data_IF_260382071153
#
_entry.id   IF_260382071153
#
_cell.length_a   1.000
_cell.length_b   1.000
_cell.length_c   1.000
_cell.angle_alpha   90.00
_cell.angle_beta   90.00
_cell.angle_gamma   90.00
#
_symmetry.space_group_name_H-M   'P 1'
#
loop_
_entity.id
_entity.type
_entity.pdbx_description
1 polymer ?
#
# COMPACT_ATOMS: atom_id res chain seq x y z
N UNK A 1 6.86 -25.87 30.47
CA UNK A 1 6.25 -26.70 29.58
C UNK A 1 6.49 -24.92 28.32
N UNK A 2 6.58 -24.30 28.58
CA UNK A 2 6.66 -22.58 27.67
C UNK A 2 7.96 -23.12 27.37
N UNK A 3 8.91 -23.15 28.12
CA UNK A 3 10.05 -22.99 27.95
C UNK A 3 10.63 -24.15 26.85
N UNK A 4 10.32 -25.46 26.79
CA UNK A 4 10.29 -26.86 26.58
C UNK A 4 9.73 -26.50 24.68
N UNK A 5 8.98 -25.71 24.81
CA UNK A 5 8.22 -24.97 23.33
C UNK A 5 8.69 -24.26 22.43
N UNK A 6 9.27 -23.22 23.36
CA UNK A 6 10.21 -22.37 22.72
C UNK A 6 11.65 -22.78 22.45
N UNK A 7 12.14 -24.04 22.93
CA UNK A 7 13.43 -24.34 21.92
C UNK A 7 13.18 -25.04 20.36
N UNK A 8 11.80 -25.16 20.23
CA UNK A 8 11.65 -26.17 18.94
C UNK A 8 11.46 -25.24 17.90
N UNK A 9 11.93 -23.86 18.23
CA UNK A 9 11.80 -22.83 16.94
C UNK A 9 13.09 -23.00 16.38
N UNK A 10 14.00 -23.44 16.25
CA UNK A 10 14.65 -24.37 15.35
C UNK A 10 15.21 -25.87 15.22
N UNK A 11 13.80 -26.38 15.40
CA UNK A 11 13.72 -27.82 15.04
C UNK A 11 13.63 -27.98 13.70
N UNK A 12 14.58 -29.21 12.89
CA UNK A 12 14.95 -29.98 11.73
C UNK A 12 13.53 -29.87 11.24
N UNK A 13 12.32 -30.13 11.90
CA UNK A 13 10.86 -30.39 11.51
C UNK A 13 9.98 -29.32 11.16
N UNK A 14 9.62 -29.08 10.20
CA UNK A 14 8.66 -28.05 9.91
C UNK A 14 7.39 -28.82 10.64
N UNK A 15 6.85 -29.51 10.93
CA UNK A 15 5.85 -29.84 11.70
C UNK A 15 5.98 -29.61 12.89
N UNK A 16 6.97 -30.33 13.60
CA UNK A 16 7.47 -30.16 15.32
C UNK A 16 7.37 -28.46 15.19
N UNK A 17 7.87 -27.08 14.59
CA UNK A 17 7.99 -25.98 14.98
C UNK A 17 6.96 -25.64 14.59
N UNK A 18 6.05 -26.00 13.87
CA UNK A 18 4.46 -25.33 13.93
C UNK A 18 3.36 -26.00 15.10
N UNK A 19 3.68 -27.20 15.35
CA UNK A 19 2.85 -28.30 16.13
C UNK A 19 3.18 -26.76 17.57
N UNK A 20 4.74 -26.90 17.68
CA UNK A 20 4.99 -26.16 19.05
C UNK A 20 4.53 -24.27 19.37
N UNK A 21 4.73 -24.05 18.14
CA UNK A 21 3.88 -22.40 17.85
C UNK A 21 2.39 -22.57 18.47
N UNK A 22 2.03 -23.11 17.85
CA UNK A 22 -0.05 -23.98 17.90
C UNK A 22 0.03 -23.94 19.76
N UNK A 23 0.76 -25.04 20.03
CA UNK A 23 0.77 -25.63 21.59
C UNK A 23 1.04 -23.72 22.21
N UNK A 24 1.99 -23.46 22.21
CA UNK A 24 1.89 -21.64 23.21
C UNK A 24 0.68 -20.69 22.98
N UNK A 25 0.24 -20.44 22.01
CA UNK A 25 -0.84 -19.99 21.83
C UNK A 25 -2.26 -20.28 22.38
N UNK A 26 -2.09 -21.68 22.41
CA UNK A 26 -3.43 -22.95 22.65
C UNK A 26 -3.73 -22.75 24.39
N UNK A 27 -2.47 -22.37 25.25
CA UNK A 27 -2.54 -22.55 26.66
C UNK A 27 -3.33 -21.31 27.08
N UNK A 28 -3.73 -21.80 28.26
CA UNK A 28 -4.49 -21.09 29.17
C UNK A 28 -4.55 -19.53 28.83
N UNK A 29 -5.45 -18.88 28.61
CA UNK A 29 -5.02 -17.31 28.20
C UNK A 29 -3.88 -16.95 29.70
N UNK A 30 -4.32 -17.09 30.50
CA UNK A 30 -3.37 -16.18 31.93
C UNK A 30 -1.60 -16.62 31.25
N UNK A 31 -1.41 -18.19 30.96
CA UNK A 31 -0.09 -18.39 30.71
C UNK A 31 0.45 -17.71 29.44
N UNK A 32 -0.66 -17.72 28.32
CA UNK A 32 -0.83 -16.75 26.88
C UNK A 32 -0.13 -15.28 27.59
N UNK A 33 -0.52 -14.45 28.42
CA UNK A 33 -0.72 -13.22 28.98
C UNK A 33 0.99 -13.06 29.60
N UNK A 34 0.80 -14.42 30.68
CA UNK A 34 2.09 -14.02 31.43
C UNK A 34 3.70 -14.27 30.28
N UNK A 35 3.67 -15.13 29.67
CA UNK A 35 4.72 -15.53 28.57
C UNK A 35 4.46 -14.78 27.33
N UNK A 36 3.83 -13.55 27.10
CA UNK A 36 3.43 -12.77 25.38
C UNK A 36 4.46 -12.64 25.03
N UNK A 37 5.58 -11.96 25.86
CA UNK A 37 6.95 -11.30 25.41
C UNK A 37 7.78 -12.64 24.26
N UNK A 38 7.74 -13.78 25.34
CA UNK A 38 8.45 -15.18 24.87
C UNK A 38 7.25 -15.65 23.39
N UNK A 39 6.41 -15.78 23.47
CA UNK A 39 6.03 -15.59 22.45
C UNK A 39 5.51 -15.40 21.38
N UNK A 40 5.86 -13.45 21.33
CA UNK A 40 6.44 -13.17 20.41
C UNK A 40 7.54 -13.05 19.76
N UNK A 41 8.67 -13.24 20.32
CA UNK A 41 9.96 -13.38 20.14
C UNK A 41 10.12 -14.55 18.99
N UNK A 42 9.10 -15.80 19.55
CA UNK A 42 8.94 -17.23 19.03
C UNK A 42 8.48 -16.85 17.76
N UNK A 43 6.96 -16.43 17.70
CA UNK A 43 6.48 -15.88 16.34
C UNK A 43 7.42 -15.25 15.53
N UNK A 44 7.80 -14.31 15.88
CA UNK A 44 8.73 -13.38 15.25
C UNK A 44 10.27 -14.14 14.06
N UNK A 45 10.42 -14.81 15.48
CA UNK A 45 11.06 -15.68 14.70
C UNK A 45 10.63 -16.53 13.57
N UNK A 46 9.52 -16.98 13.44
CA UNK A 46 9.01 -18.20 12.70
C UNK A 46 8.23 -17.01 11.59
N UNK A 47 8.07 -16.28 11.23
CA UNK A 47 7.30 -15.24 10.23
C UNK A 47 8.71 -15.31 9.09
N UNK A 48 9.99 -15.36 9.39
CA UNK A 48 10.68 -15.65 8.38
C UNK A 48 10.81 -17.37 8.43
N UNK A 49 10.26 -18.27 8.77
CA UNK A 49 10.90 -19.77 7.96
C UNK A 49 10.66 -19.91 6.97
N UNK A 50 11.60 -20.73 6.26
CA UNK A 50 11.61 -21.09 4.90
C UNK A 50 10.25 -22.09 4.42
N UNK A 51 9.68 -23.02 5.29
CA UNK A 51 8.10 -23.53 5.67
C UNK A 51 7.43 -22.62 5.53
N UNK A 52 6.57 -22.30 4.02
CA UNK A 52 5.40 -21.45 4.23
C UNK A 52 4.21 -21.93 5.00
N UNK A 53 3.82 -23.59 5.61
CA UNK A 53 3.45 -23.47 6.31
C UNK A 53 3.69 -23.23 8.02
N UNK A 54 4.44 -23.35 8.12
CA UNK A 54 5.64 -22.78 9.29
C UNK A 54 5.26 -21.07 9.40
N UNK A 55 5.16 -20.39 8.01
CA UNK A 55 5.21 -18.35 8.22
C UNK A 55 3.39 -18.62 8.47
N UNK A 56 2.25 -19.62 7.59
CA UNK A 56 1.10 -19.28 7.20
C UNK A 56 0.52 -19.31 9.48
N UNK A 57 1.36 -20.41 9.80
CA UNK A 57 0.91 -20.85 11.54
C UNK A 57 1.66 -19.49 12.42
N UNK A 58 2.87 -18.99 11.95
CA UNK A 58 3.05 -17.55 12.97
C UNK A 58 2.08 -16.68 12.64
N UNK A 59 2.03 -16.24 11.78
CA UNK A 59 0.96 -15.14 11.48
C UNK A 59 -0.32 -15.17 11.62
N UNK A 60 -0.80 -16.44 11.59
CA UNK A 60 -2.24 -16.87 12.53
C UNK A 60 -1.91 -16.69 14.05
N UNK A 61 -1.25 -17.25 14.38
CA UNK A 61 -0.64 -16.91 15.68
C UNK A 61 -0.55 -15.72 16.56
N UNK A 62 0.26 -14.90 15.97
CA UNK A 62 0.29 -13.50 15.59
C UNK A 62 -0.67 -12.57 15.85
N UNK A 63 -1.63 -13.04 15.30
CA UNK A 63 -3.33 -12.46 15.52
C UNK A 63 -3.73 -13.04 16.68
N UNK A 64 -3.81 -14.07 16.67
CA UNK A 64 -4.68 -14.25 18.45
C UNK A 64 -3.88 -13.82 19.64
N UNK A 65 -2.44 -13.65 19.50
CA UNK A 65 -1.74 -13.00 20.40
C UNK A 65 -2.13 -12.08 20.74
N UNK A 66 -1.78 -10.96 19.35
CA UNK A 66 -2.34 -9.20 19.77
C UNK A 66 -3.77 -8.77 20.20
N UNK A 67 -4.48 -9.92 20.33
CA UNK A 67 -5.87 -9.52 20.75
C UNK A 67 -5.78 -9.05 22.37
N UNK A 68 -4.52 -9.68 22.47
CA UNK A 68 -4.86 -9.81 24.23
C UNK A 68 -3.30 -9.22 24.98
N UNK A 69 -2.65 -8.98 24.14
CA UNK A 69 -1.01 -8.11 24.50
C UNK A 69 -0.91 -6.62 25.08
N UNK A 70 -0.62 -6.83 25.82
CA UNK A 70 -0.60 -5.42 26.48
C UNK A 70 1.00 -4.35 25.42
N UNK A 71 0.85 -3.35 25.44
CA UNK A 71 1.24 -2.31 24.74
C UNK A 71 3.09 -2.93 24.96
N UNK A 72 3.21 -2.99 26.35
CA UNK A 72 4.50 -3.22 26.96
C UNK A 72 5.60 -4.31 26.55
N UNK A 73 4.59 -5.22 25.80
CA UNK A 73 4.84 -6.39 25.36
C UNK A 73 5.04 -6.21 24.09
N UNK A 74 4.39 -5.77 23.44
CA UNK A 74 4.61 -5.42 21.72
C UNK A 74 5.56 -4.61 21.45
N UNK A 75 5.34 -3.70 22.09
CA UNK A 75 6.53 -2.04 22.02
C UNK A 75 7.67 -2.84 21.46
N UNK A 76 8.35 -3.30 22.42
CA UNK A 76 9.73 -3.73 21.74
C UNK A 76 10.01 -4.76 20.45
N UNK A 77 8.46 -5.18 19.65
CA UNK A 77 9.10 -6.10 18.72
C UNK A 77 8.32 -5.58 17.32
N UNK A 78 7.72 -4.10 18.18
CA UNK A 78 6.67 -3.81 16.42
C UNK A 78 7.28 -2.98 15.54
N UNK A 79 8.28 -2.91 15.34
CA UNK A 79 9.29 -2.50 14.41
C UNK A 79 9.76 -3.85 13.37
N UNK A 80 10.22 -4.31 14.03
CA UNK A 80 10.44 -5.91 13.01
C UNK A 80 9.60 -6.78 13.08
N UNK A 81 8.14 -6.60 14.01
CA UNK A 81 6.43 -7.32 12.97
C UNK A 81 6.18 -6.47 12.22
N UNK A 82 6.44 -5.13 12.02
CA UNK A 82 5.68 -4.60 10.88
C UNK A 82 6.64 -5.30 9.57
N UNK A 83 8.32 -4.84 9.61
CA UNK A 83 8.60 -5.46 8.78
C UNK A 83 8.68 -6.70 7.90
N UNK A 84 9.07 -7.75 9.03
CA UNK A 84 8.47 -8.92 8.48
C UNK A 84 7.05 -9.79 7.67
N UNK A 85 5.70 -8.65 8.43
CA UNK A 85 4.18 -8.79 7.95
C UNK A 85 4.69 -8.15 6.29
N UNK A 86 5.29 -7.01 6.30
CA UNK A 86 5.42 -6.43 5.07
C UNK A 86 5.62 -7.48 3.71
N UNK A 87 6.85 -8.24 4.44
CA UNK A 87 7.73 -8.86 3.28
C UNK A 87 6.23 -10.49 3.00
N UNK A 88 5.53 -10.39 4.67
CA UNK A 88 4.94 -11.37 3.96
C UNK A 88 3.91 -11.47 2.94
N UNK A 89 3.18 -9.82 2.95
CA UNK A 89 2.22 -9.44 2.04
C UNK A 89 2.70 -10.00 0.48
N UNK A 90 4.06 -9.68 0.38
CA UNK A 90 4.23 -10.51 -1.14
C UNK A 90 4.24 -12.07 -1.45
N UNK A 91 3.73 -13.12 -0.38
CA UNK A 91 3.79 -14.19 -0.78
C UNK A 91 2.97 -14.63 -1.85
N UNK A 92 3.59 -15.83 -2.32
CA UNK A 92 1.99 -16.28 -3.35
C UNK A 92 0.72 -16.99 -2.57
N UNK A 93 0.68 -16.87 -1.55
CA UNK A 93 0.00 -17.65 -0.83
C UNK A 93 -0.96 -16.81 -0.47
N UNK A 94 -2.58 -16.71 -0.53
CA UNK A 94 -3.65 -15.71 -0.54
C UNK A 94 -3.65 -15.69 1.09
N UNK A 95 -3.46 -16.74 1.53
CA UNK A 95 -3.67 -17.20 3.03
C UNK A 95 -2.98 -16.65 3.90
N UNK A 96 -2.14 -16.44 3.36
CA UNK A 96 -0.05 -15.74 4.22
C UNK A 96 -0.62 -14.05 3.93
N UNK A 97 -0.93 -13.99 2.75
CA UNK A 97 -0.83 -12.56 2.72
C UNK A 97 -2.16 -11.75 3.35
N UNK A 98 -3.07 -12.45 3.33
CA UNK A 98 -4.44 -11.88 3.64
C UNK A 98 -4.06 -12.22 5.58
N UNK A 99 -3.63 -12.75 6.32
CA UNK A 99 -2.85 -12.85 7.42
C UNK A 99 -2.04 -11.83 7.95
N UNK A 100 -1.02 -11.74 7.10
CA UNK A 100 -0.27 -10.48 6.71
C UNK A 100 -0.78 -9.21 7.22
N UNK A 101 -1.52 -8.82 6.25
CA UNK A 101 -2.47 -7.77 6.02
C UNK A 101 -2.88 -7.22 6.94
N UNK A 102 -3.71 -8.13 7.95
CA UNK A 102 -5.11 -8.14 9.10
C UNK A 102 -3.97 -7.99 10.32
N UNK A 103 -3.05 -8.72 10.15
CA UNK A 103 -1.45 -8.90 11.47
C UNK A 103 -1.12 -7.22 11.26
N UNK A 104 -0.97 -6.72 10.27
CA UNK A 104 -0.15 -5.25 10.02
C UNK A 104 -1.60 -4.28 10.68
N UNK A 105 -2.62 -4.28 10.17
CA UNK A 105 -3.96 -3.61 11.07
C UNK A 105 -4.05 -4.04 12.32
N UNK A 106 -3.86 -4.96 13.21
CA UNK A 106 -3.86 -5.03 14.63
C UNK A 106 -2.51 -4.47 15.64
N UNK A 107 -1.17 -4.32 14.24
CA UNK A 107 -0.20 -3.68 15.26
C UNK A 107 -0.78 -2.00 14.96
N UNK A 108 -1.60 -1.62 14.37
CA UNK A 108 -2.15 0.03 14.48
C UNK A 108 -2.41 0.23 15.80
N UNK A 109 -3.01 -0.42 16.97
CA UNK A 109 -3.17 0.06 17.94
C UNK A 109 -2.02 -0.44 18.89
N UNK A 110 -0.87 -0.43 18.68
CA UNK A 110 0.29 -0.27 18.94
C UNK A 110 0.88 0.63 18.64
N UNK A 111 0.73 1.41 17.86
CA UNK A 111 1.33 2.38 17.10
C UNK A 111 1.14 3.51 17.55
N UNK A 112 1.46 4.15 18.41
CA UNK A 112 0.72 5.43 19.35
C UNK A 112 2.06 5.73 20.16
N UNK A 113 2.71 4.96 20.63
CA UNK A 113 4.04 5.45 21.42
C UNK A 113 5.39 5.56 20.67
N UNK A 114 6.46 5.32 21.54
CA UNK A 114 8.14 5.85 21.37
C UNK A 114 8.41 5.64 19.79
N UNK A 115 7.76 4.34 19.35
CA UNK A 115 8.40 4.05 18.18
C UNK A 115 7.13 4.13 16.58
N UNK A 116 5.92 5.27 17.36
CA UNK A 116 5.47 5.58 16.16
C UNK A 116 5.71 6.11 14.66
N UNK A 117 6.55 7.03 14.88
CA UNK A 117 7.14 7.07 13.23
C UNK A 117 7.73 6.32 12.37
N UNK A 118 8.51 5.66 13.11
CA UNK A 118 8.82 4.25 12.77
C UNK A 118 8.02 3.38 12.03
N UNK A 119 7.05 3.24 12.64
CA UNK A 119 6.04 2.28 12.54
C UNK A 119 4.84 2.91 11.42
N UNK A 120 4.68 4.31 11.45
CA UNK A 120 4.27 4.60 10.55
C UNK A 120 4.89 4.78 8.75
N UNK A 121 6.46 5.08 9.21
CA UNK A 121 6.99 4.57 7.81
C UNK A 121 6.66 3.59 7.21
N UNK A 122 6.95 2.35 7.87
CA UNK A 122 6.30 1.01 7.98
C UNK A 122 5.75 0.98 7.12
N UNK A 123 3.73 1.54 7.54
CA UNK A 123 2.90 1.91 7.07
C UNK A 123 3.10 2.46 5.73
N UNK A 124 3.75 4.22 5.18
CA UNK A 124 3.86 4.28 3.88
C UNK A 124 4.46 3.30 3.18
N UNK A 125 5.32 2.53 3.57
CA UNK A 125 6.48 1.46 2.55
C UNK A 125 5.10 0.66 2.09
N UNK A 126 4.25 0.19 2.88
CA UNK A 126 3.18 -0.92 2.59
C UNK A 126 1.99 -0.25 2.10
N UNK A 127 1.47 0.98 2.23
CA UNK A 127 0.35 1.46 1.48
C UNK A 127 0.60 1.53 -0.03
N UNK A 128 1.32 1.33 -0.93
CA UNK A 128 0.93 1.63 -2.49
C UNK A 128 0.58 -0.12 -2.39
N UNK A 129 1.40 -0.84 -1.92
CA UNK A 129 0.81 -2.09 -2.58
C UNK A 129 -0.31 -2.70 -1.94
N UNK A 130 -0.45 -2.13 -0.37
CA UNK A 130 -2.35 -2.20 0.17
C UNK A 130 -3.22 -1.84 -0.78
N UNK A 131 -2.93 -0.39 -1.61
CA UNK A 131 -4.13 -0.18 -1.95
C UNK A 131 -3.88 -0.72 -3.64
N UNK A 132 -3.64 -1.55 -4.21
CA UNK A 132 -3.14 -2.19 -4.89
C UNK A 132 -3.88 -3.60 -4.74
N UNK A 133 -4.26 -4.17 -3.68
CA UNK A 133 -4.49 -5.62 -3.52
C UNK A 133 -6.09 -5.50 -2.61
N UNK A 134 -6.45 -4.03 -2.79
CA UNK A 134 -7.73 -3.57 -2.11
C UNK A 134 -8.85 -4.57 -4.09
N UNK A 135 -8.30 -4.93 -4.88
CA UNK A 135 -9.41 -5.25 -5.72
C UNK A 135 -8.34 -6.42 -6.64
N UNK A 136 -8.38 -7.27 -5.95
CA UNK A 136 -7.75 -8.54 -6.57
C UNK A 136 -8.12 -9.82 -6.82
N UNK A 137 -7.82 -10.85 -7.05
CA UNK A 137 -9.07 -12.25 -6.69
C UNK A 137 -9.44 -12.86 -5.77
N UNK A 138 -8.60 -13.03 -4.80
CA UNK A 138 -8.92 -13.21 -3.67
C UNK A 138 -9.76 -12.38 -2.19
N UNK A 139 -10.61 -13.09 -2.15
CA UNK A 139 -11.96 -12.00 -1.70
C UNK A 139 -11.27 -12.04 -0.08
N UNK A 140 -10.56 -13.07 0.43
CA UNK A 140 -9.90 -12.55 1.73
C UNK A 140 -8.47 -11.78 2.18
N UNK A 141 -7.97 -11.16 0.87
CA UNK A 141 -6.81 -10.16 1.00
C UNK A 141 -7.59 -9.34 0.70
N UNK A 142 -8.37 -8.88 -0.26
CA UNK A 142 -9.49 -8.14 -0.09
C UNK A 142 -9.82 -6.85 0.78
N UNK A 143 -10.56 -8.21 1.37
CA UNK A 143 -10.72 -7.66 3.05
C UNK A 143 -10.33 -6.89 3.80
N UNK A 144 -8.82 -7.77 3.88
CA UNK A 144 -7.72 -7.65 5.17
C UNK A 144 -7.21 -6.37 4.56
N UNK A 145 -7.46 -6.17 3.31
CA UNK A 145 -6.60 -4.57 3.05
C UNK A 145 -7.83 -3.50 3.38
N UNK A 146 -8.88 -3.87 2.76
CA UNK A 146 -9.99 -2.69 3.50
C UNK A 146 -9.91 -3.01 5.11
N UNK A 147 -9.88 -3.49 6.38
CA UNK A 147 -9.56 -3.77 7.20
C UNK A 147 -8.59 -2.98 7.96
N UNK A 148 -7.35 -3.43 7.07
CA UNK A 148 -6.61 -2.79 7.65
C UNK A 148 -5.80 -1.44 7.36
N UNK A 149 -6.75 -0.76 5.97
CA UNK A 149 -6.44 0.60 5.70
C UNK A 149 -7.44 1.39 6.98
N UNK A 150 -8.89 0.60 7.02
CA UNK A 150 -9.19 1.48 7.95
C UNK A 150 -8.40 1.88 9.38
N UNK A 151 -7.66 0.42 9.84
CA UNK A 151 -7.47 0.69 11.22
C UNK A 151 -6.06 1.63 11.23
N UNK A 152 -5.58 2.01 10.17
CA UNK A 152 -4.43 2.92 10.23
C UNK A 152 -4.34 3.72 9.57
N UNK A 153 -5.38 4.02 8.98
CA UNK A 153 -5.78 5.88 8.24
C UNK A 153 -6.16 6.73 9.16
N UNK A 154 -6.60 6.44 10.66
CA UNK A 154 -6.07 7.25 11.54
C UNK A 154 -4.86 7.79 12.09
N UNK A 155 -4.13 7.03 11.87
CA UNK A 155 -2.81 7.69 12.37
C UNK A 155 -2.08 8.38 11.21
N UNK A 156 -2.13 8.35 9.90
CA UNK A 156 -1.60 8.90 9.34
C UNK A 156 -1.46 10.39 8.50
N UNK A 157 -3.09 10.97 9.41
CA UNK A 157 -2.99 12.27 9.31
C UNK A 157 -3.15 12.80 7.92
N UNK A 158 -3.18 12.13 7.17
CA UNK A 158 -4.05 12.75 5.41
C UNK A 158 -5.18 13.17 5.22
N UNK A 159 -5.48 14.68 5.20
CA UNK A 159 -6.67 15.01 5.24
C UNK A 159 -7.39 14.41 3.85
N UNK A 160 -8.98 14.14 4.07
CA UNK A 160 -9.48 13.21 3.21
C UNK A 160 -9.63 12.05 3.15
N UNK A 161 -8.16 11.42 3.25
CA UNK A 161 -8.20 9.99 3.75
C UNK A 161 -9.21 9.12 4.24
N UNK A 162 -10.04 9.60 5.30
CA UNK A 162 -10.78 9.03 6.06
C UNK A 162 -11.83 9.05 6.12
N UNK A 163 -12.11 10.19 4.84
CA UNK A 163 -13.30 10.07 4.35
C UNK A 163 -13.46 9.99 2.90
N UNK A 164 -12.69 9.33 2.18
CA UNK A 164 -12.43 8.55 1.50
C UNK A 164 -12.59 7.00 1.52
N UNK A 165 -12.09 6.52 2.52
CA UNK A 165 -12.03 5.02 2.99
C UNK A 165 -13.71 4.71 3.88
N UNK A 166 -14.85 5.65 3.52
CA UNK A 166 -16.16 5.36 4.03
C UNK A 166 -16.79 5.85 2.86
N UNK A 167 -16.45 5.94 1.72
CA UNK A 167 -17.48 5.69 0.40
C UNK A 167 -17.45 4.61 -0.17
N UNK A 168 -19.13 4.56 -0.47
CA UNK A 168 -19.33 3.03 -1.30
C UNK A 168 -18.47 2.66 -1.75
N UNK A 169 -17.22 3.47 -2.88
CA UNK A 169 -16.54 2.43 -3.39
C UNK A 169 -15.48 1.89 -2.85
N UNK A 170 -15.12 2.21 -1.85
CA UNK A 170 -13.98 1.70 -1.02
C UNK A 170 -14.32 0.10 -0.55
N UNK A 171 -15.65 -0.08 -0.56
CA UNK A 171 -16.06 -0.99 -0.16
C UNK A 171 -16.86 -2.08 -1.33
N UNK A 172 -16.80 -1.54 -2.47
CA UNK A 172 -17.72 -1.99 -3.78
C UNK A 172 -16.64 -3.62 -4.34
N UNK A 173 -16.89 -4.76 -4.55
CA UNK A 173 -16.60 -5.17 -5.78
C UNK A 173 -16.74 -4.89 -7.03
N UNK A 174 -17.22 -4.09 -7.20
CA UNK A 174 -17.32 -3.45 -8.67
C UNK A 174 -15.54 -3.17 -9.35
N UNK A 175 -15.73 -3.91 -10.30
CA UNK A 175 -14.05 -2.82 -11.12
C UNK A 175 -14.36 -1.16 -10.88
N UNK A 176 -15.39 -1.21 -11.76
CA UNK A 176 -15.52 0.95 -12.16
C UNK A 176 -15.23 1.30 -10.66
N UNK A 177 -15.99 1.07 -9.22
CA UNK A 177 -16.32 1.78 -8.62
C UNK A 177 -14.69 1.86 -7.82
N UNK A 178 -14.16 0.34 -8.16
CA UNK A 178 -12.20 0.58 -7.21
C UNK A 178 -11.48 1.81 -8.25
N UNK A 179 -12.12 1.63 -9.69
CA UNK A 179 -11.71 2.87 -10.21
C UNK A 179 -11.85 4.22 -9.80
N UNK A 180 -12.92 4.09 -9.58
CA UNK A 180 -13.32 5.49 -9.38
C UNK A 180 -12.51 6.13 -7.72
N UNK A 181 -12.23 5.02 -7.23
CA UNK A 181 -12.03 4.88 -6.10
C UNK A 181 -10.65 5.56 -5.77
N UNK A 182 -9.87 4.76 -6.53
CA UNK A 182 -8.27 5.30 -7.54
C UNK A 182 -7.87 6.78 -7.83
N UNK A 183 -9.20 6.91 -8.32
CA UNK A 183 -8.60 8.70 -9.09
C UNK A 183 -9.29 9.09 -8.22
N UNK A 184 -10.26 9.22 -7.29
CA UNK A 184 -9.96 10.22 -6.26
C UNK A 184 -8.52 10.19 -5.37
N UNK A 185 -8.25 8.96 -4.49
CA UNK A 185 -7.20 8.82 -3.89
C UNK A 185 -5.87 9.51 -4.80
N UNK A 186 -6.29 9.07 -5.79
CA UNK A 186 -4.59 10.10 -6.55
C UNK A 186 -4.82 11.32 -6.74
N UNK A 187 -5.86 12.03 -6.46
CA UNK A 187 -5.95 13.25 -6.13
C UNK A 187 -5.62 13.78 -4.65
N UNK A 188 -6.19 13.08 -3.59
CA UNK A 188 -5.74 13.21 -2.36
C UNK A 188 -3.86 13.06 -2.82
N UNK A 189 -3.63 11.97 -2.77
CA UNK A 189 -1.94 11.76 -3.22
C UNK A 189 -1.10 13.07 -3.46
N UNK A 190 -2.03 13.54 -4.72
CA UNK A 190 -0.87 14.59 -5.38
C UNK A 190 -1.08 15.98 -4.67
N UNK A 191 -2.10 16.20 -3.98
CA UNK A 191 -2.54 17.70 -2.81
C UNK A 191 -2.17 17.25 -1.65
N UNK A 192 -1.94 16.53 -0.96
CA UNK A 192 -1.87 16.22 0.58
C UNK A 192 -0.59 15.97 0.82
N UNK A 193 0.23 15.17 -0.12
CA UNK A 193 1.42 13.98 0.08
C UNK A 193 2.63 14.38 -0.59
N UNK A 194 2.62 15.42 -1.35
CA UNK A 194 3.62 15.91 -2.16
C UNK A 194 5.05 15.46 -1.58
N UNK A 195 5.36 15.35 -0.90
CA UNK A 195 6.49 14.74 -0.25
C UNK A 195 6.95 13.50 0.16
N UNK A 196 5.66 12.68 -0.37
CA UNK A 196 5.82 11.22 -0.45
C UNK A 196 4.97 10.54 -1.93
N UNK A 197 4.93 11.22 -2.80
CA UNK A 197 4.15 10.58 -4.13
C UNK A 197 5.34 9.76 -4.81
N UNK A 198 6.70 10.46 -4.66
CA UNK A 198 7.63 10.38 -5.39
C UNK A 198 7.77 8.82 -5.05
N UNK A 199 7.67 8.39 -3.70
CA UNK A 199 8.01 7.49 -3.43
C UNK A 199 7.19 6.41 -3.50
N UNK A 200 5.57 6.68 -3.26
CA UNK A 200 4.49 5.84 -3.48
C UNK A 200 4.89 5.63 -5.49
N UNK A 201 5.20 6.24 -6.30
CA UNK A 201 5.18 6.40 -7.23
C UNK A 201 6.39 5.51 -7.77
N UNK A 202 7.22 5.37 -6.89
CA UNK A 202 8.08 4.17 -7.35
C UNK A 202 7.77 2.79 -6.95
N UNK A 203 7.04 2.80 -5.94
CA UNK A 203 6.37 1.35 -4.99
C UNK A 203 5.72 1.12 -6.14
N UNK A 204 4.82 1.65 -6.72
CA UNK A 204 3.28 1.79 -7.69
C UNK A 204 4.42 0.92 -9.20
N UNK A 205 5.08 1.85 -9.27
CA UNK A 205 5.83 1.65 -10.33
C UNK A 205 6.28 -0.20 -10.83
N UNK A 206 7.14 -0.46 -9.45
CA UNK A 206 7.41 -1.24 -9.05
C UNK A 206 6.46 -3.01 -9.53
N UNK A 207 5.43 -2.21 -8.88
CA UNK A 207 4.22 -2.98 -8.80
C UNK A 207 4.39 -3.57 -10.60
N UNK A 208 4.18 -3.27 -11.52
CA UNK A 208 4.03 -3.21 -12.63
C UNK A 208 4.45 -4.58 -13.22
N UNK A 209 5.79 -5.49 -12.38
CA UNK A 209 6.06 -6.21 -12.68
C UNK A 209 5.55 -7.73 -11.63
N UNK A 210 4.77 -7.07 -10.73
CA UNK A 210 3.96 -8.27 -9.41
C UNK A 210 3.49 -9.32 -10.58
N UNK A 211 3.73 -10.78 -9.81
CA UNK A 211 2.87 -11.65 -10.29
C UNK A 211 1.35 -12.02 -10.65
N UNK A 212 0.87 -10.93 -10.06
CA UNK A 212 -0.73 -11.03 -10.21
C UNK A 212 -1.33 -10.00 -10.95
N UNK A 213 -1.72 -10.63 -12.12
CA UNK A 213 -2.05 -10.03 -13.70
C UNK A 213 -2.49 -8.55 -12.99
N UNK A 214 -3.57 -8.69 -12.18
CA UNK A 214 -5.01 -7.70 -11.44
C UNK A 214 -4.30 -6.73 -10.38
N UNK A 215 -3.02 -6.70 -9.86
CA UNK A 215 -2.16 -6.02 -9.36
C UNK A 215 -1.74 -5.02 -10.57
N UNK A 216 -0.67 -5.93 -11.24
CA UNK A 216 -0.27 -4.89 -12.37
C UNK A 216 -1.36 -4.10 -13.13
N UNK A 217 -2.42 -4.50 -13.35
CA UNK A 217 -3.58 -3.61 -13.87
C UNK A 217 -3.92 -2.55 -12.75
N UNK A 218 -4.05 -2.89 -11.75
CA UNK A 218 -4.15 -1.62 -10.57
C UNK A 218 -3.04 -0.58 -10.35
N UNK A 219 -1.98 -0.98 -10.81
CA UNK A 219 -0.41 0.16 -10.93
C UNK A 219 -0.67 0.60 -11.79
N UNK A 220 -0.91 -0.14 -12.75
CA UNK A 220 -1.17 0.75 -14.10
C UNK A 220 -2.25 1.86 -13.89
N UNK A 221 -3.06 1.52 -13.73
CA UNK A 221 -4.51 2.99 -13.81
C UNK A 221 -3.60 3.73 -12.04
N UNK A 222 -3.61 3.05 -11.41
CA UNK A 222 -3.41 4.49 -9.90
C UNK A 222 -2.42 5.26 -10.89
N UNK A 223 -1.15 4.95 -11.10
CA UNK A 223 0.39 5.31 -11.52
C UNK A 223 -0.28 6.87 -12.70
N UNK A 224 -0.92 5.70 -13.65
CA UNK A 224 -1.08 6.84 -14.91
C UNK A 224 -2.45 8.11 -14.41
N UNK A 225 -3.18 7.62 -13.48
CA UNK A 225 -4.57 8.61 -12.44
C UNK A 225 -3.13 9.67 -12.09
N UNK A 226 -2.24 9.19 -11.09
CA UNK A 226 -1.59 10.31 -10.63
C UNK A 226 -0.69 10.99 -11.00
N UNK A 227 -0.26 11.02 -12.41
CA UNK A 227 0.33 11.65 -13.49
C UNK A 227 -0.86 12.32 -14.29
N UNK A 228 -1.75 11.96 -14.24
CA UNK A 228 -3.09 12.90 -15.48
C UNK A 228 -3.61 13.47 -14.74
N UNK A 229 -3.52 13.79 -12.98
CA UNK A 229 -4.35 14.61 -12.16
C UNK A 229 -3.20 15.00 -11.59
N UNK A 230 -1.87 15.11 -11.57
CA UNK A 230 -0.95 16.46 -11.24
C UNK A 230 -1.22 17.26 -12.23
N UNK A 231 -1.00 18.23 -10.71
CA UNK A 231 -0.77 19.18 -11.72
C UNK A 231 1.04 19.90 -11.07
N UNK A 232 2.14 19.01 -11.12
CA UNK A 232 3.23 18.93 -10.42
C UNK A 232 3.91 18.54 -11.28
N UNK A 233 4.88 19.80 -12.25
CA UNK A 233 6.04 19.20 -13.27
C UNK A 233 6.57 18.37 -12.93
N UNK A 234 7.38 18.12 -11.68
CA UNK A 234 8.15 18.20 -11.07
C UNK A 234 7.99 16.24 -11.20
N UNK A 235 6.97 15.49 -10.80
CA UNK A 235 6.25 14.66 -10.88
C UNK A 235 6.09 14.25 -12.50
N UNK A 236 5.35 15.04 -13.02
CA UNK A 236 5.31 14.75 -14.42
C UNK A 236 7.07 14.63 -15.32
N UNK A 237 7.86 15.66 -15.02
CA UNK A 237 9.02 15.23 -15.38
C UNK A 237 10.02 13.86 -15.19
N UNK A 238 9.48 13.37 -13.96
CA UNK A 238 10.59 12.32 -13.59
C UNK A 238 9.66 10.94 -14.13
N UNK A 239 8.46 10.83 -13.79
CA UNK A 239 7.51 9.37 -14.47
C UNK A 239 6.55 9.58 -15.15
N UNK A 240 6.48 10.64 -16.49
CA UNK A 240 5.59 10.43 -17.49
C UNK A 240 6.58 9.58 -18.53
N UNK A 241 7.27 9.79 -19.15
CA UNK A 241 8.26 9.26 -19.84
C UNK A 241 8.29 7.67 -19.95
N UNK A 242 8.91 7.28 -18.49
CA UNK A 242 8.99 6.02 -18.42
C UNK A 242 8.18 5.53 -18.09
N UNK A 243 6.89 5.59 -17.09
CA UNK A 243 5.57 5.48 -17.88
C UNK A 243 4.90 5.18 -18.69
N UNK A 244 4.97 6.06 -19.73
CA UNK A 244 4.38 5.78 -20.89
C UNK A 244 4.97 4.70 -21.76
N UNK A 245 6.67 4.47 -21.99
CA UNK A 245 7.47 3.90 -22.13
C UNK A 245 6.43 2.13 -22.06
N UNK A 246 6.74 1.68 -20.67
CA UNK A 246 6.25 0.93 -19.73
C UNK A 246 4.86 0.14 -20.25
N UNK A 247 4.17 1.24 -20.53
CA UNK A 247 2.63 1.18 -20.80
C UNK A 247 2.59 0.49 -22.10
N UNK A 248 2.98 1.25 -22.94
CA UNK A 248 3.14 0.72 -24.67
C UNK A 248 3.88 -0.70 -24.63
N UNK A 249 4.71 -0.81 -24.50
CA UNK A 249 5.85 -2.19 -24.18
C UNK A 249 4.48 -3.18 -23.78
N UNK A 250 3.93 -2.91 -22.22
CA UNK A 250 3.13 -4.03 -21.75
C UNK A 250 2.13 -4.18 -22.78
N UNK A 251 1.35 -3.00 -22.86
CA UNK A 251 0.15 -3.30 -23.58
C UNK A 251 -0.09 -3.98 -25.33
N UNK A 252 1.79 -4.40 -25.51
CA UNK A 252 2.17 -4.95 -26.90
C UNK A 252 2.59 -6.39 -26.60
N UNK A 253 3.13 -6.49 -25.27
CA UNK A 253 3.61 -7.74 -25.07
C UNK A 253 2.78 -8.36 -23.57
N UNK A 254 2.33 -7.99 -22.86
CA UNK A 254 2.05 -9.37 -21.86
C UNK A 254 0.86 -10.06 -22.40
N UNK A 255 0.94 -10.91 -21.69
CA UNK A 255 0.06 -12.01 -21.85
C UNK A 255 -1.26 -12.07 -21.55
N UNK A 256 -1.66 -11.13 -20.56
CA UNK A 256 -2.70 -11.21 -19.86
C UNK A 256 -3.89 -9.84 -20.12
N UNK A 257 -4.83 -10.44 -21.06
CA UNK A 257 -5.80 -9.71 -21.56
C UNK A 257 -6.14 -8.01 -20.49
N UNK A 258 -6.18 -8.18 -19.52
CA UNK A 258 -6.20 -6.83 -18.31
C UNK A 258 -5.89 -6.12 -18.70
N UNK A 259 -4.22 -7.03 -18.19
CA UNK A 259 -3.05 -5.86 -18.22
C UNK A 259 -2.98 -4.60 -19.62
N UNK A 260 -3.09 -5.61 -20.64
CA UNK A 260 -3.21 -4.98 -21.97
C UNK A 260 -3.91 -3.98 -22.17
N UNK A 261 -5.41 -4.25 -21.64
CA UNK A 261 -6.79 -2.91 -22.07
C UNK A 261 -6.75 -2.01 -20.65
N UNK A 262 -6.18 -2.37 -19.69
CA UNK A 262 -5.11 -1.16 -18.86
C UNK A 262 -4.89 -0.45 -19.13
N UNK A 263 -3.32 -0.69 -19.83
CA UNK A 263 -2.50 -0.29 -19.82
C UNK A 263 -2.65 1.03 -21.64
N UNK A 264 -3.77 -0.09 -22.29
CA UNK A 264 -4.60 0.93 -23.35
C UNK A 264 -5.23 2.15 -22.83
N UNK A 265 -6.10 1.92 -21.81
CA UNK A 265 -7.20 2.73 -21.35
C UNK A 265 -5.91 3.70 -20.61
N UNK A 266 -4.98 3.45 -20.02
CA UNK A 266 -4.50 4.71 -19.34
C UNK A 266 -3.40 5.06 -19.87
N UNK A 267 -3.07 5.05 -21.34
CA UNK A 267 -2.52 5.45 -22.74
C UNK A 267 -2.96 7.09 -22.57
N UNK A 268 -4.95 6.47 -22.90
CA UNK A 268 -5.41 7.40 -23.31
C UNK A 268 -5.59 8.25 -22.44
N UNK A 269 -5.76 8.41 -21.18
CA UNK A 269 -5.80 9.27 -19.83
C UNK A 269 -4.56 10.25 -19.75
N UNK A 270 -3.53 9.67 -20.29
CA UNK A 270 -2.27 10.64 -20.04
C UNK A 270 -2.37 11.49 -21.60
N UNK A 271 -2.59 10.87 -22.43
CA UNK A 271 -2.40 11.38 -23.73
C UNK A 271 -3.22 12.86 -23.87
N UNK A 272 -4.79 12.53 -23.16
CA UNK A 272 -5.53 13.80 -22.55
C UNK A 272 -5.34 14.63 -22.02
N UNK A 273 -4.40 14.10 -20.57
CA UNK A 273 -4.22 15.13 -19.67
C UNK A 273 -2.87 15.70 -20.06
N UNK A 274 -2.23 15.46 -20.94
CA UNK A 274 -0.75 16.26 -21.84
C UNK A 274 -1.33 17.10 -22.69
N UNK A 275 -2.42 16.85 -23.60
CA UNK A 275 -2.86 17.99 -24.52
C UNK A 275 -3.53 19.06 -23.87
N UNK A 276 -4.31 18.64 -22.50
CA UNK A 276 -5.09 19.68 -21.80
C UNK A 276 -4.25 20.86 -21.23
N UNK A 277 -3.16 20.15 -20.82
CA UNK A 277 -1.96 21.07 -20.20
C UNK A 277 -1.40 21.76 -21.15
N UNK A 278 -1.07 21.28 -22.54
CA UNK A 278 -0.70 22.36 -23.84
C UNK A 278 -1.61 23.46 -24.13
N UNK A 279 -3.05 23.13 -24.13
CA UNK A 279 -4.03 23.99 -24.40
C UNK A 279 -4.14 25.12 -23.02
N UNK A 280 -3.95 24.89 -21.89
CA UNK A 280 -3.85 25.75 -20.42
C UNK A 280 -2.34 26.69 -20.87
N UNK A 281 -1.50 26.19 -21.35
CA UNK A 281 -0.40 26.87 -21.15
C UNK A 281 -0.55 27.80 -22.72
N UNK A 282 -0.61 27.47 -23.83
CA UNK A 282 -1.45 28.38 -24.87
C UNK A 282 -2.08 29.68 -24.52
N UNK A 283 -3.22 29.19 -23.80
CA UNK A 283 -3.93 30.49 -23.10
C UNK A 283 -3.45 31.46 -22.52
N UNK A 284 -2.35 30.79 -21.33
CA UNK A 284 -2.05 31.95 -20.19
C UNK A 284 -1.01 32.69 -21.52
N UNK A 285 -0.15 32.29 -22.02
CA UNK A 285 0.79 32.99 -23.10
C UNK A 285 0.01 34.08 -24.07
N UNK A 286 -1.15 33.66 -24.72
CA UNK A 286 -1.96 34.89 -25.05
C UNK A 286 -2.76 35.82 -24.08
N UNK A 287 -2.77 35.73 -22.99
CA UNK A 287 -3.14 36.52 -22.07
C UNK A 287 -2.08 37.39 -21.38
N UNK A 288 -0.60 36.72 -21.29
CA UNK A 288 0.20 37.88 -20.83
C UNK A 288 0.69 38.62 -21.96
N UNK A 289 0.39 37.86 -23.04
CA UNK A 289 0.87 38.84 -24.55
C UNK A 289 -0.26 40.08 -24.79
N UNK A 290 -1.59 39.92 -24.42
CA UNK A 290 -2.24 41.05 -24.72
C UNK A 290 -2.26 42.24 -23.38
N UNK A 291 -1.86 41.62 -22.09
CA UNK A 291 -1.46 42.65 -21.25
C UNK A 291 -0.35 43.41 -21.67
N UNK A 292 0.65 43.35 -22.18
CA UNK A 292 1.74 43.70 -22.93
C UNK A 292 1.48 44.84 -23.74
N UNK A 293 0.23 44.86 -24.74
CA UNK A 293 -0.15 45.52 -25.79
C UNK A 293 -0.84 46.71 -25.97
N UNK A 294 -0.93 47.28 -24.35
CA UNK A 294 -1.48 48.69 -24.45
C UNK A 294 -0.53 49.51 -23.36
N UNK A 295 0.82 49.80 -23.61
CA UNK A 295 1.04 51.31 -23.27
C UNK A 295 0.45 52.78 -24.29
N UNK A 296 0.07 53.55 -24.02
CA UNK A 296 -0.17 54.36 -24.95
C UNK A 296 0.73 55.32 -25.33
N UNK A 297 1.51 55.36 -26.46
CA UNK A 297 2.36 56.71 -26.99
C UNK A 297 1.56 58.17 -27.01
N UNK A 298 2.10 58.99 -26.20
CA UNK A 298 2.30 60.09 -26.47
C UNK A 298 0.97 61.01 -26.67
N UNK A 299 1.32 62.18 -25.31
CA UNK A 299 0.72 63.08 -25.76
C UNK A 299 1.41 64.53 -25.34
N UNK A 300 2.50 64.76 -26.16
CA UNK A 300 3.41 65.97 -26.27
C UNK A 300 2.61 67.12 -27.31
N UNK A 301 1.75 67.75 -27.11
CA UNK A 301 2.05 68.96 -27.49
C UNK A 301 1.58 70.35 -27.04
N UNK A 302 2.72 70.99 -26.96
CA UNK A 302 2.51 73.15 -26.92
C UNK A 302 1.95 73.29 -25.31
#
# INVERSE_FOLDING_TARGET
MVQALCRHVSDDSPTVRRLCLRGLVQMPSIHVLQYTTQILGVILALLDDSDESVQLTAVSCLLMVLESSSRDAVEPVLLNLSIRLRNLQACMNEKIRANAYAAFGALSTYGTGPQRDSFLEQFHAAFPRMVLHLHEDDLSVRQACRSTLKCVAPLMEIDGINALLNTHWFSSDHRSDYEDFLRELARQLTQHLASRVDTYMASIIQAFDAPWPVVQANAVYLCSSVLSLSDDKHISALFYNQVFDMLVGKMSRSTDAIVRATCSSALGLLLKSSNANSWKDVRLDRVDSSHRGHEPESARRL
#
